data_IF_246975997659
#
_entry.id   IF_246975997659
#
_cell.length_a   1.000
_cell.length_b   1.000
_cell.length_c   1.000
_cell.angle_alpha   90.00
_cell.angle_beta   90.00
_cell.angle_gamma   90.00
#
_symmetry.space_group_name_H-M   'P 1'
#
loop_
_entity.id
_entity.type
_entity.pdbx_description
1 polymer ?
#
# COMPACT_ATOMS: atom_id res chain seq x y z
N UNK A 1 26.21 -13.02 -23.26
CA UNK A 1 26.64 -12.09 -21.85
C UNK A 1 24.91 -11.27 -22.24
N UNK A 2 24.75 -10.95 -21.13
CA UNK A 2 23.98 -9.59 -20.75
C UNK A 2 24.31 -8.32 -21.38
N UNK A 3 23.95 -7.73 -22.42
CA UNK A 3 23.94 -6.47 -22.73
C UNK A 3 23.43 -5.40 -21.37
N UNK A 4 24.79 -4.57 -20.93
CA UNK A 4 25.05 -3.80 -20.09
C UNK A 4 23.96 -2.70 -20.13
N UNK A 5 22.63 -2.37 -20.15
CA UNK A 5 21.66 -1.49 -20.50
C UNK A 5 22.41 -0.05 -19.81
N UNK A 6 22.95 0.88 -20.40
CA UNK A 6 23.63 2.53 -19.78
C UNK A 6 22.02 2.55 -18.93
N UNK A 7 22.02 2.41 -17.47
CA UNK A 7 20.68 3.72 -17.24
C UNK A 7 20.63 4.75 -17.53
N UNK A 8 20.10 5.05 -18.17
CA UNK A 8 19.24 6.72 -18.36
C UNK A 8 19.33 7.80 -17.16
N UNK A 9 20.40 8.54 -17.44
CA UNK A 9 20.40 9.72 -16.56
C UNK A 9 19.07 10.41 -17.03
N UNK A 10 17.99 10.59 -16.24
CA UNK A 10 16.94 12.20 -16.24
C UNK A 10 17.56 13.36 -15.99
N UNK A 11 16.60 14.12 -16.37
CA UNK A 11 17.38 15.84 -16.23
C UNK A 11 16.65 16.16 -14.35
N UNK A 12 15.52 15.43 -14.17
CA UNK A 12 14.16 15.48 -13.13
C UNK A 12 14.15 14.31 -12.63
N UNK A 13 14.35 14.07 -10.79
CA UNK A 13 14.08 13.25 -10.44
C UNK A 13 13.64 13.39 -9.02
N UNK A 14 12.68 12.53 -8.24
CA UNK A 14 12.38 12.54 -7.22
C UNK A 14 12.99 12.08 -6.05
N UNK A 15 13.29 12.55 -5.10
CA UNK A 15 14.31 11.89 -4.20
C UNK A 15 13.29 11.25 -3.16
N UNK A 16 13.00 10.40 -2.38
CA UNK A 16 12.35 9.71 -1.28
C UNK A 16 12.93 9.00 -0.35
N UNK A 17 13.00 9.74 0.99
CA UNK A 17 13.72 9.09 1.63
C UNK A 17 13.00 8.19 3.04
N UNK A 18 13.14 6.94 2.53
CA UNK A 18 12.32 5.95 3.50
C UNK A 18 12.59 6.11 5.00
N UNK A 19 13.80 6.34 5.67
CA UNK A 19 14.04 6.75 6.68
C UNK A 19 13.01 7.66 7.35
N UNK A 20 12.85 9.22 6.56
CA UNK A 20 12.44 9.75 7.64
C UNK A 20 10.29 9.52 7.20
N UNK A 21 10.45 8.51 6.10
CA UNK A 21 8.88 8.23 6.20
C UNK A 21 8.62 7.14 7.39
N UNK A 22 9.39 6.16 7.50
CA UNK A 22 9.73 5.16 8.50
C UNK A 22 9.36 6.49 10.15
N UNK A 23 10.35 7.38 10.30
CA UNK A 23 10.52 8.61 11.70
C UNK A 23 8.83 8.96 11.54
N UNK A 24 8.25 9.40 10.98
CA UNK A 24 7.11 9.92 10.60
C UNK A 24 6.13 9.01 10.94
N UNK A 25 6.27 8.13 10.32
CA UNK A 25 4.86 6.81 10.90
C UNK A 25 5.08 6.54 12.37
N UNK A 26 6.10 6.01 12.90
CA UNK A 26 6.44 5.97 14.28
C UNK A 26 5.95 7.02 14.94
N UNK A 27 6.65 8.42 14.68
CA UNK A 27 5.78 9.58 15.78
C UNK A 27 4.19 9.53 15.65
N UNK A 28 3.23 9.56 14.81
CA UNK A 28 2.12 9.48 14.63
C UNK A 28 1.78 8.37 15.17
N UNK A 29 2.24 7.01 15.18
CA UNK A 29 1.79 6.09 16.02
C UNK A 29 2.26 5.93 17.41
N UNK A 30 3.37 6.86 17.86
CA UNK A 30 3.07 7.12 19.29
C UNK A 30 2.47 8.37 19.63
N UNK A 31 1.83 8.90 19.24
CA UNK A 31 1.13 10.17 19.26
C UNK A 31 -0.03 8.91 19.45
N UNK A 32 -0.65 8.93 18.84
CA UNK A 32 -2.62 8.05 18.78
C UNK A 32 -2.38 7.35 20.01
N UNK A 33 -1.29 6.19 20.16
CA UNK A 33 -1.39 5.13 21.42
C UNK A 33 -2.01 3.87 21.16
N UNK A 34 -2.27 3.27 22.20
CA UNK A 34 -2.51 1.83 21.90
C UNK A 34 -3.98 1.68 21.37
N UNK A 35 -4.77 2.58 21.60
CA UNK A 35 -6.50 2.33 21.68
C UNK A 35 -6.50 2.69 19.67
N UNK A 36 -5.95 3.01 19.07
CA UNK A 36 -6.01 3.31 17.40
C UNK A 36 -5.21 2.77 16.89
N UNK A 37 -5.20 2.76 15.54
CA UNK A 37 -3.65 2.47 14.41
C UNK A 37 -3.97 2.85 12.88
N UNK A 38 -2.67 3.25 13.11
CA UNK A 38 -2.53 4.16 11.56
C UNK A 38 -3.01 3.09 10.55
N UNK A 39 -3.63 4.02 9.84
CA UNK A 39 -3.87 3.24 8.27
C UNK A 39 -3.22 4.17 7.60
N UNK A 40 -2.16 3.57 6.58
CA UNK A 40 -1.25 3.77 5.87
C UNK A 40 -2.00 3.84 3.88
N UNK A 41 -2.41 5.31 3.84
CA UNK A 41 -3.06 5.53 2.33
C UNK A 41 -1.78 5.78 1.41
N UNK A 42 -1.64 4.75 0.19
CA UNK A 42 -0.61 4.76 -0.46
C UNK A 42 -1.14 4.63 -1.87
N UNK A 43 -2.72 5.25 -2.21
CA UNK A 43 -3.35 5.04 -3.17
C UNK A 43 -2.43 5.84 -4.19
N UNK A 44 -2.76 6.17 -5.48
CA UNK A 44 -2.34 6.81 -6.39
C UNK A 44 -0.76 6.58 -6.95
N UNK A 45 -0.56 5.30 -6.45
CA UNK A 45 1.56 5.02 -6.33
C UNK A 45 1.78 5.69 -4.89
N UNK A 46 1.19 5.65 -4.36
CA UNK A 46 1.54 6.50 -2.49
C UNK A 46 1.91 8.21 -2.99
N UNK A 47 1.12 8.75 -3.80
CA UNK A 47 1.00 10.21 -4.33
C UNK A 47 2.40 10.26 -5.53
N UNK A 48 2.65 9.13 -5.68
CA UNK A 48 3.91 9.62 -7.12
C UNK A 48 5.39 9.06 -6.05
N UNK A 49 4.98 8.42 -4.42
CA UNK A 49 6.54 8.11 -4.01
C UNK A 49 7.01 6.60 -4.13
N UNK A 50 5.73 6.08 -4.65
CA UNK A 50 6.62 4.47 -4.88
C UNK A 50 5.35 3.93 -3.98
N UNK A 51 4.39 3.52 -4.48
CA UNK A 51 3.61 2.55 -2.95
C UNK A 51 4.02 1.40 -2.93
N UNK A 52 4.55 0.67 -3.30
CA UNK A 52 5.45 -0.81 -2.81
C UNK A 52 6.89 -0.93 -2.39
N UNK A 53 7.34 0.50 -2.59
CA UNK A 53 8.64 0.60 -1.34
C UNK A 53 8.31 1.79 -0.06
N UNK A 54 7.28 2.46 -0.48
CA UNK A 54 6.92 3.41 0.81
C UNK A 54 5.73 2.36 1.92
N UNK A 55 5.07 1.22 1.22
CA UNK A 55 4.54 0.34 2.11
C UNK A 55 5.14 -0.74 2.65
N UNK A 56 6.37 -1.26 2.23
CA UNK A 56 7.75 -1.79 2.46
C UNK A 56 8.05 -1.47 3.42
N UNK A 57 8.59 -0.17 3.53
CA UNK A 57 9.15 0.67 5.12
C UNK A 57 8.25 0.98 5.65
N UNK A 58 7.12 0.86 5.28
CA UNK A 58 5.96 0.77 6.62
C UNK A 58 5.74 0.24 7.09
N UNK A 59 5.90 -0.83 6.48
CA UNK A 59 5.42 -2.27 7.37
C UNK A 59 6.64 -2.78 8.15
N UNK A 60 7.89 -2.29 7.74
CA UNK A 60 9.03 -3.04 8.60
C UNK A 60 9.01 -1.61 9.55
N UNK A 61 8.43 -0.49 9.68
CA UNK A 61 8.41 0.40 10.78
C UNK A 61 7.04 -0.31 12.25
N UNK A 62 6.70 -1.38 11.03
CA UNK A 62 5.07 -1.64 12.08
C UNK A 62 3.89 -1.22 11.54
N UNK A 63 3.41 -1.10 10.34
CA UNK A 63 2.36 -0.66 9.55
C UNK A 63 1.62 -1.85 9.21
N UNK A 64 0.43 -1.76 9.26
CA UNK A 64 -0.25 -3.46 9.14
C UNK A 64 -1.85 -3.08 8.18
N UNK A 65 -1.77 -1.92 8.41
CA UNK A 65 -3.35 -1.29 7.75
C UNK A 65 -2.85 -0.33 6.75
N UNK A 66 -3.19 -0.74 5.51
CA UNK A 66 -3.18 -0.23 4.07
C UNK A 66 -4.60 0.08 3.43
N UNK A 67 -4.53 1.76 2.60
CA UNK A 67 -6.01 1.51 2.20
C UNK A 67 -4.94 2.07 0.41
N UNK A 68 -5.86 1.95 -0.32
CA UNK A 68 -5.68 1.96 -1.63
C UNK A 68 -6.69 2.69 -2.38
N UNK A 69 -7.00 2.68 -3.90
CA UNK A 69 -7.97 3.91 -4.76
C UNK A 69 -9.12 2.37 -5.34
N UNK A 70 -8.40 1.19 -5.83
CA UNK A 70 -8.79 0.36 -6.94
C UNK A 70 -8.10 -1.23 -5.97
N UNK A 71 -8.82 -1.97 -7.17
CA UNK A 71 -8.34 -3.72 -6.40
C UNK A 71 -7.07 -3.51 -7.94
N UNK A 72 -7.06 -3.24 -8.77
CA UNK A 72 -5.64 -3.22 -8.97
C UNK A 72 -4.20 -2.66 -8.59
N UNK A 73 -5.02 -1.15 -7.68
CA UNK A 73 -3.66 -1.22 -7.06
C UNK A 73 -3.44 -2.05 -5.61
N UNK A 74 -5.00 -2.39 -5.15
CA UNK A 74 -4.84 -3.41 -4.25
C UNK A 74 -4.26 -5.39 -4.57
N UNK A 75 -3.96 -5.41 -5.87
CA UNK A 75 -3.48 -6.68 -6.11
C UNK A 75 -2.61 -6.57 -6.15
N UNK A 76 -2.01 -5.63 -6.95
CA UNK A 76 -0.25 -4.92 -7.04
C UNK A 76 0.43 -5.18 -5.62
N UNK A 77 -0.30 -4.09 -4.39
CA UNK A 77 0.50 -4.26 -3.52
C UNK A 77 0.36 -4.94 -2.58
N UNK A 78 -0.26 -6.37 -2.38
CA UNK A 78 -0.58 -7.81 -2.37
C UNK A 78 0.11 -8.32 -2.79
N UNK A 79 0.47 -8.49 -4.00
CA UNK A 79 1.51 -8.83 -4.61
C UNK A 79 3.30 -8.72 -4.21
N UNK A 80 3.58 -7.14 -4.04
CA UNK A 80 4.28 -7.01 -3.65
C UNK A 80 4.38 -7.20 -1.67
N UNK A 81 3.63 -7.48 -1.14
CA UNK A 81 3.96 -7.75 0.18
C UNK A 81 4.21 -9.16 0.49
N UNK A 82 3.57 -10.16 -0.47
CA UNK A 82 4.02 -11.78 -0.74
C UNK A 82 5.08 -12.09 -1.35
N UNK A 83 5.62 -11.41 -2.50
CA UNK A 83 6.83 -11.49 -2.44
C UNK A 83 8.36 -11.11 -1.85
N UNK A 84 7.99 -10.43 -0.37
CA UNK A 84 8.60 -10.17 0.67
C UNK A 84 8.03 -11.29 1.91
N UNK A 85 7.54 -12.15 1.73
CA UNK A 85 6.98 -13.11 2.94
C UNK A 85 6.05 -12.20 4.23
N UNK A 86 5.61 -11.03 3.51
CA UNK A 86 5.01 -10.39 4.89
C UNK A 86 3.42 -10.86 4.32
N UNK A 87 2.75 -11.29 5.27
CA UNK A 87 1.12 -11.59 5.41
C UNK A 87 0.68 -11.01 6.03
N UNK A 88 0.47 -10.44 7.51
CA UNK A 88 -0.41 -10.26 8.83
C UNK A 88 -0.87 -8.80 8.28
N UNK A 89 -0.69 -7.98 6.97
CA UNK A 89 -1.22 -6.97 6.16
C UNK A 89 -2.51 -7.02 5.86
N UNK A 90 -3.70 -5.37 6.17
CA UNK A 90 -4.79 -5.53 5.85
C UNK A 90 -4.73 -4.72 5.04
N UNK A 91 -5.59 -4.79 3.44
CA UNK A 91 -5.64 -3.20 2.23
C UNK A 91 -7.61 -3.61 2.38
N UNK A 92 -7.29 -2.50 2.29
CA UNK A 92 -8.82 -1.51 1.97
C UNK A 92 -8.60 -0.66 0.56
N UNK A 93 -9.74 -1.10 -0.17
CA UNK A 93 -10.26 -0.22 -1.59
C UNK A 93 -11.04 0.53 -0.89
N UNK A 94 -10.44 1.91 -1.08
CA UNK A 94 -11.58 3.11 -0.90
C UNK A 94 -12.52 3.21 -1.62
N UNK A 95 -12.43 3.23 -2.65
CA UNK A 95 -13.02 3.52 -4.29
C UNK A 95 -13.94 2.44 -4.58
N UNK A 96 -15.09 2.28 -5.37
CA UNK A 96 -15.95 1.86 -5.66
C UNK A 96 -15.20 0.26 -6.45
N UNK A 97 -15.55 -0.99 -6.33
CA UNK A 97 -15.29 -2.17 -7.14
C UNK A 97 -16.88 -2.78 -7.33
N UNK A 98 -16.73 -3.25 -8.75
CA UNK A 98 -17.90 -4.07 -9.26
C UNK A 98 -18.10 -5.56 -8.78
N UNK A 99 -19.52 -6.17 -8.03
CA UNK A 99 -19.47 -6.90 -7.35
C UNK A 99 -19.20 -8.17 -8.24
N UNK A 100 -18.93 -8.33 -9.39
CA UNK A 100 -18.29 -9.54 -10.39
C UNK A 100 -17.31 -9.73 -10.27
N UNK A 101 -16.17 -8.84 -8.90
CA UNK A 101 -15.07 -9.04 -8.80
C UNK A 101 -15.07 -9.43 -7.05
N UNK A 102 -16.07 -9.73 -6.26
CA UNK A 102 -16.14 -10.77 -5.13
C UNK A 102 -15.78 -11.34 -4.46
N UNK A 103 -15.03 -12.32 -6.05
CA UNK A 103 -14.78 -13.76 -5.77
C UNK A 103 -12.99 -13.12 -5.67
N UNK A 104 -12.20 -12.05 -6.14
CA UNK A 104 -11.16 -11.67 -6.20
C UNK A 104 -10.60 -11.21 -5.04
N UNK A 105 -11.57 -10.46 -4.30
CA UNK A 105 -11.35 -9.41 -3.30
C UNK A 105 -11.58 -10.92 -2.15
N UNK A 106 -12.07 -11.57 -2.19
CA UNK A 106 -12.32 -13.08 -1.03
C UNK A 106 -11.07 -13.62 -1.36
N UNK A 107 -10.63 -14.26 -2.41
CA UNK A 107 -9.36 -14.63 -2.37
C UNK A 107 -8.13 -14.63 -2.03
N UNK A 108 -7.92 -12.73 -2.30
CA UNK A 108 -6.43 -12.18 -1.91
C UNK A 108 -7.05 -11.46 -0.45
N UNK A 109 -8.53 -11.97 -0.09
CA UNK A 109 -8.27 -10.85 1.28
C UNK A 109 -8.02 -9.83 1.37
N UNK A 110 -8.44 -8.89 0.15
CA UNK A 110 -8.68 -7.50 0.07
C UNK A 110 -10.20 -7.15 0.75
N UNK A 111 -10.12 -6.12 1.62
CA UNK A 111 -11.16 -5.35 2.26
C UNK A 111 -12.09 -4.54 1.38
N UNK A 112 -13.31 -4.05 1.25
CA UNK A 112 -13.50 -3.18 0.33
C UNK A 112 -14.79 -2.14 1.51
N UNK A 113 -14.63 -0.91 0.99
CA UNK A 113 -15.68 0.24 1.53
C UNK A 113 -16.89 0.12 0.67
N UNK A 114 -18.01 -0.22 1.72
CA UNK A 114 -19.49 -0.44 1.48
C UNK A 114 -20.10 0.88 1.65
N UNK A 115 -20.69 1.24 0.56
CA UNK A 115 -21.55 2.41 0.17
C UNK A 115 -23.19 2.55 0.50
N UNK A 116 -23.60 1.49 0.60
CA UNK A 116 -25.06 1.43 0.93
C UNK A 116 -25.16 0.00 1.27
N UNK A 117 -26.40 -0.70 1.62
CA UNK A 117 -26.41 -1.75 2.13
C UNK A 117 -26.76 -2.69 0.75
N UNK A 118 -27.68 -2.01 -0.44
CA UNK A 118 -27.69 -2.81 -1.61
C UNK A 118 -26.28 -3.24 -2.13
N UNK A 119 -25.29 -2.77 -2.14
CA UNK A 119 -23.71 -2.82 -2.35
C UNK A 119 -23.17 -3.62 -1.70
N UNK A 120 -23.24 -3.82 -0.40
CA UNK A 120 -23.13 -4.73 0.84
C UNK A 120 -23.74 -6.49 0.45
#
# INVERSE_FOLDING_TARGET
>A
MADTIKEVKHKTWAEINLSALKRNYTAVDDLIGDSCRVMCVVKADAYGHGAERCATALYEAGARDFAVSSIEEALALRSAFESRLMYDERILILGYTPPENADILAKYAIRQTVFSTEYA
#
